data_IF_647010919145
#
_entry.id   IF_647010919145
#
_cell.length_a   1.000
_cell.length_b   1.000
_cell.length_c   1.000
_cell.angle_alpha   90.00
_cell.angle_beta   90.00
_cell.angle_gamma   90.00
#
_symmetry.space_group_name_H-M   'P 1'
#
loop_
_entity.id
_entity.type
_entity.pdbx_description
1 polymer ?
#
# COMPACT_ATOMS: atom_id res chain seq x y z
N UNK A 1 -3.76 14.08 -16.24
CA UNK A 1 -4.73 13.65 -17.34
C UNK A 1 -6.19 12.95 -16.31
N UNK A 2 -6.02 12.45 -15.72
CA UNK A 2 -6.92 11.91 -15.62
C UNK A 2 -8.35 13.09 -15.00
N UNK A 3 -8.07 13.90 -14.08
CA UNK A 3 -8.91 15.43 -14.00
C UNK A 3 -9.33 15.78 -15.12
N UNK A 4 -8.85 15.98 -16.00
CA UNK A 4 -8.96 16.75 -17.58
C UNK A 4 -10.20 15.88 -18.06
N UNK A 5 -9.92 14.50 -18.44
CA UNK A 5 -10.40 13.81 -18.74
C UNK A 5 -12.42 13.55 -18.21
N UNK A 6 -12.09 13.58 -16.97
CA UNK A 6 -13.30 14.22 -16.02
C UNK A 6 -14.04 15.40 -16.38
N UNK A 7 -13.49 16.35 -16.53
CA UNK A 7 -13.93 17.73 -16.58
C UNK A 7 -14.57 17.61 -17.80
N UNK A 8 -13.95 17.04 -19.30
CA UNK A 8 -14.03 16.86 -20.16
C UNK A 8 -15.81 15.93 -20.29
N UNK A 9 -16.31 15.47 -19.19
CA UNK A 9 -17.02 14.72 -18.89
C UNK A 9 -17.02 13.26 -20.02
N UNK A 10 -15.55 13.07 -20.07
CA UNK A 10 -15.47 11.73 -21.16
C UNK A 10 -15.58 10.55 -20.11
N UNK A 11 -15.44 10.84 -18.87
CA UNK A 11 -15.24 9.52 -18.21
C UNK A 11 -15.26 9.91 -16.63
N UNK A 12 -16.12 8.65 -15.64
CA UNK A 12 -15.63 9.43 -14.47
C UNK A 12 -14.13 9.27 -13.72
N UNK A 13 -14.01 10.59 -12.60
CA UNK A 13 -12.70 10.70 -12.19
C UNK A 13 -12.57 9.43 -11.19
N UNK A 14 -12.21 8.36 -11.48
CA UNK A 14 -11.54 6.86 -10.98
C UNK A 14 -11.03 6.06 -12.08
N UNK A 15 -9.60 5.36 -11.66
CA UNK A 15 -9.41 4.72 -12.31
C UNK A 15 -8.82 3.49 -11.95
N UNK A 16 -8.17 1.98 -12.19
CA UNK A 16 -7.74 0.71 -11.76
C UNK A 16 -6.18 0.91 -12.17
N UNK A 17 -5.36 0.29 -11.29
CA UNK A 17 -4.21 0.01 -11.83
C UNK A 17 -3.51 -1.77 -11.20
N UNK A 18 -3.26 -2.41 -12.27
CA UNK A 18 -2.83 -3.58 -11.95
C UNK A 18 -1.50 -3.80 -13.50
N UNK A 19 -0.88 -4.00 -11.76
CA UNK A 19 0.88 -4.21 -12.33
C UNK A 19 1.13 -5.51 -11.77
N UNK A 20 1.78 -6.11 -13.39
CA UNK A 20 1.98 -7.55 -13.67
C UNK A 20 3.43 -7.95 -13.25
N UNK A 21 3.77 -8.05 -12.58
CA UNK A 21 5.37 -8.58 -12.16
C UNK A 21 6.03 -9.69 -13.00
N UNK A 22 5.64 -10.65 -13.61
CA UNK A 22 5.81 -11.97 -13.72
C UNK A 22 5.98 -11.47 -15.27
N UNK A 23 5.45 -11.19 -15.99
CA UNK A 23 5.56 -10.50 -17.30
C UNK A 23 5.92 -9.53 -17.80
N UNK A 24 5.79 -8.37 -16.98
CA UNK A 24 5.86 -7.08 -16.88
C UNK A 24 4.64 -6.05 -17.80
N UNK A 25 4.59 -5.22 -17.43
CA UNK A 25 3.07 -4.07 -17.84
C UNK A 25 2.29 -4.54 -17.08
N UNK A 26 1.04 -4.50 -17.38
CA UNK A 26 -0.59 -4.56 -16.65
C UNK A 26 -1.29 -3.84 -17.65
N UNK A 27 -2.04 -3.35 -16.81
CA UNK A 27 -3.44 -2.77 -17.14
C UNK A 27 -3.47 -1.15 -16.27
N UNK A 28 -3.62 0.04 -16.84
CA UNK A 28 -3.86 0.67 -16.47
C UNK A 28 -5.81 1.43 -17.27
N UNK A 29 -6.20 1.20 -16.27
CA UNK A 29 -7.97 1.54 -16.57
C UNK A 29 -8.62 2.74 -16.48
N UNK A 30 -9.27 3.54 -17.13
CA UNK A 30 -9.60 4.75 -16.76
C UNK A 30 -11.03 4.71 -17.10
N UNK A 31 -11.79 5.11 -15.63
CA UNK A 31 -13.45 4.94 -15.37
C UNK A 31 -13.22 4.07 -15.01
N UNK A 32 -14.75 2.93 -14.61
CA UNK A 32 -15.47 2.25 -13.83
C UNK A 32 -15.33 1.13 -14.15
N UNK A 33 -14.12 -0.06 -13.42
CA UNK A 33 -13.95 -1.35 -13.79
C UNK A 33 -14.73 -2.35 -13.17
N UNK A 34 -15.24 -3.08 -13.75
CA UNK A 34 -16.66 -4.06 -13.29
C UNK A 34 -16.06 -5.02 -12.45
N UNK A 35 -15.01 -5.46 -12.71
CA UNK A 35 -14.24 -6.67 -11.94
C UNK A 35 -12.97 -6.50 -11.24
N UNK A 36 -12.80 -6.27 -10.32
CA UNK A 36 -13.16 -7.92 -9.64
C UNK A 36 -14.86 -7.10 -8.89
N UNK A 37 -16.28 -8.17 -8.34
CA UNK A 37 -16.54 -7.38 -7.90
C UNK A 37 -16.82 -6.75 -6.81
N UNK A 38 -15.83 -7.20 -5.35
CA UNK A 38 -15.28 -6.91 -4.42
C UNK A 38 -14.04 -6.96 -4.07
N UNK A 39 -14.33 -5.48 -3.83
CA UNK A 39 -12.54 -4.45 -3.72
C UNK A 39 -12.55 -4.24 -2.32
N UNK A 40 -11.65 -4.54 -1.67
CA UNK A 40 -11.57 -4.02 0.07
C UNK A 40 -11.20 -2.76 -0.42
N UNK A 41 -11.79 -1.61 0.52
CA UNK A 41 -11.10 0.03 0.38
C UNK A 41 -10.88 0.31 1.61
N UNK A 42 -10.22 1.47 1.16
CA UNK A 42 -9.67 2.32 2.46
C UNK A 42 -9.59 3.64 1.43
N UNK A 43 -10.41 4.75 2.52
CA UNK A 43 -10.51 6.05 2.80
C UNK A 43 -8.99 6.80 2.57
N UNK A 44 -8.73 7.52 1.28
CA UNK A 44 -8.15 8.51 0.71
C UNK A 44 -8.01 10.06 1.81
N UNK A 45 -6.76 10.13 1.97
CA UNK A 45 -6.72 11.29 2.95
C UNK A 45 -6.71 12.71 2.10
N UNK A 46 -8.11 13.74 2.89
CA UNK A 46 -8.88 14.59 1.52
C UNK A 46 -7.44 15.76 2.37
N UNK A 47 -7.54 16.96 0.77
CA UNK A 47 -6.52 17.75 0.39
C UNK A 47 -5.37 17.15 0.72
N UNK A 48 -4.61 15.87 0.28
CA UNK A 48 -3.34 15.51 0.09
C UNK A 48 -3.24 15.98 -0.77
N UNK A 49 -1.45 16.05 -1.13
CA UNK A 49 -1.00 16.07 -2.55
C UNK A 49 -0.64 14.86 -3.15
N UNK A 50 -0.61 13.85 -2.54
CA UNK A 50 -0.60 12.65 -3.17
C UNK A 50 -2.00 11.54 -3.17
N UNK A 51 -1.83 10.17 -3.05
CA UNK A 51 -2.97 9.21 -2.96
C UNK A 51 -2.65 8.67 -1.37
N UNK A 52 -2.72 9.67 -1.10
CA UNK A 52 -2.15 9.19 0.69
C UNK A 52 -3.72 8.34 1.37
N UNK A 53 -3.03 7.50 2.51
CA UNK A 53 -3.99 6.69 3.19
C UNK A 53 -3.52 6.60 4.74
N UNK A 54 -4.44 6.13 5.53
CA UNK A 54 -4.35 6.24 7.09
C UNK A 54 -3.46 4.38 7.29
N UNK A 55 -2.74 4.74 7.43
CA UNK A 55 -1.82 3.22 7.38
C UNK A 55 -2.30 3.01 9.62
N UNK A 56 -2.97 2.65 9.99
CA UNK A 56 -3.16 1.64 11.57
C UNK A 56 -2.33 0.98 11.97
N UNK A 57 -1.39 -0.18 11.40
CA UNK A 57 -0.73 -0.52 11.57
C UNK A 57 -0.11 -1.92 10.90
N UNK A 58 0.76 -3.12 11.08
CA UNK A 58 1.56 -3.71 10.65
C UNK A 58 1.71 -4.47 11.05
N UNK A 59 1.77 -5.98 10.88
CA UNK A 59 1.63 -7.32 11.15
C UNK A 59 2.45 -8.22 10.54
N UNK A 60 3.01 -9.18 10.78
CA UNK A 60 3.89 -9.96 10.21
C UNK A 60 3.52 -11.24 10.84
N UNK A 61 3.22 -12.34 10.19
CA UNK A 61 2.80 -13.99 10.58
C UNK A 61 1.28 -13.55 11.58
N UNK A 62 0.61 -12.64 11.11
CA UNK A 62 -0.34 -12.59 11.55
C UNK A 62 -0.75 -11.73 13.00
N UNK A 63 0.65 -12.11 13.71
CA UNK A 63 1.44 -10.90 14.62
C UNK A 63 1.44 -9.22 14.37
N UNK A 64 0.50 -8.33 14.97
CA UNK A 64 0.91 -6.88 15.00
C UNK A 64 2.51 -6.47 15.79
N UNK A 65 2.62 -5.57 15.11
CA UNK A 65 4.16 -5.12 15.21
C UNK A 65 4.06 -3.79 16.22
N UNK A 66 4.23 -4.19 17.76
CA UNK A 66 4.67 -2.47 18.37
C UNK A 66 5.56 -1.42 18.11
N UNK A 67 5.03 -0.42 17.51
CA UNK A 67 5.45 0.32 17.12
C UNK A 67 4.68 1.74 18.00
N UNK A 68 5.49 2.75 17.69
CA UNK A 68 4.95 3.99 18.60
C UNK A 68 4.00 4.15 17.60
N UNK A 69 3.07 5.17 18.51
CA UNK A 69 1.56 5.21 17.59
C UNK A 69 1.31 6.17 16.48
N UNK A 70 3.04 7.35 17.16
CA UNK A 70 3.78 8.84 16.26
C UNK A 70 3.93 8.30 14.73
N UNK A 71 4.13 6.98 14.93
CA UNK A 71 4.33 5.94 13.35
C UNK A 71 3.52 6.45 12.48
N UNK A 72 2.11 6.27 13.13
CA UNK A 72 1.22 6.33 12.33
C UNK A 72 0.57 7.95 11.84
N UNK A 73 1.02 8.45 12.40
CA UNK A 73 0.75 9.80 12.30
C UNK A 73 0.31 10.60 11.01
N UNK A 74 -0.29 11.11 10.62
CA UNK A 74 -0.71 11.86 9.23
C UNK A 74 -0.42 13.41 9.50
N UNK A 75 0.48 14.48 8.48
CA UNK A 75 0.64 15.59 8.68
C UNK A 75 1.26 15.66 6.90
N UNK A 76 1.94 17.21 6.86
CA UNK A 76 2.32 17.70 6.06
C UNK A 76 4.14 16.91 5.17
N UNK A 77 4.27 16.40 6.26
CA UNK A 77 5.67 15.49 6.19
C UNK A 77 5.87 14.27 6.67
N UNK A 78 4.49 13.44 7.08
CA UNK A 78 4.44 11.94 7.89
C UNK A 78 2.84 11.25 7.09
N UNK A 79 3.01 10.68 6.45
CA UNK A 79 1.83 9.83 6.34
C UNK A 79 2.39 8.10 5.54
N UNK A 80 1.52 7.56 4.86
CA UNK A 80 1.49 6.43 3.82
C UNK A 80 0.84 6.91 2.65
N UNK A 81 1.86 6.57 0.99
CA UNK A 81 1.46 7.01 0.35
C UNK A 81 1.50 5.76 -0.87
N UNK A 82 0.06 5.85 -1.56
CA UNK A 82 0.26 5.03 -2.69
C UNK A 82 0.95 5.19 -4.31
N UNK A 83 2.05 4.55 -4.45
CA UNK A 83 3.23 5.51 -5.35
C UNK A 83 3.51 4.38 -6.19
N UNK A 84 2.87 4.41 -7.46
CA UNK A 84 3.18 3.29 -8.64
C UNK A 84 4.62 3.70 -9.25
N UNK A 85 5.39 5.15 -9.48
CA UNK A 85 6.31 5.32 -9.26
C UNK A 85 7.56 4.61 -9.07
N UNK A 86 7.49 4.22 -7.43
CA UNK A 86 8.56 3.54 -6.99
C UNK A 86 8.35 2.23 -6.38
N UNK A 87 10.02 1.62 -7.02
CA UNK A 87 9.72 0.33 -7.37
C UNK A 87 9.68 -0.29 -5.79
N UNK A 88 10.07 -0.17 -5.10
CA UNK A 88 10.04 -0.71 -3.56
C UNK A 88 8.99 0.06 -2.63
N UNK A 89 9.03 -0.63 -1.34
CA UNK A 89 8.44 0.12 -0.25
C UNK A 89 9.19 0.71 0.63
N UNK A 90 9.18 1.87 1.02
CA UNK A 90 10.03 2.95 1.91
C UNK A 90 9.17 2.96 3.10
N UNK A 91 10.51 2.48 3.50
CA UNK A 91 9.67 3.09 5.53
C UNK A 91 10.51 3.48 6.79
N UNK A 92 10.32 4.11 7.30
CA UNK A 92 10.97 4.83 8.05
C UNK A 92 11.57 3.76 9.09
N UNK A 93 12.89 4.48 9.21
CA UNK A 93 14.22 3.51 9.64
C UNK A 93 13.94 2.66 10.99
N UNK A 94 13.23 2.86 11.73
CA UNK A 94 12.73 2.37 12.77
C UNK A 94 11.67 1.14 12.69
N UNK A 95 10.52 1.53 11.58
CA UNK A 95 9.66 0.71 11.11
C UNK A 95 10.51 -0.48 10.07
N UNK A 96 11.23 -0.26 9.41
CA UNK A 96 11.81 -0.87 8.99
C UNK A 96 12.80 -1.93 10.07
N UNK A 97 13.68 -1.59 10.84
CA UNK A 97 13.94 -2.74 11.98
C UNK A 97 13.34 -3.39 12.31
N UNK A 98 12.38 -2.92 12.91
CA UNK A 98 11.00 -3.66 13.78
C UNK A 98 10.50 -4.91 12.58
N UNK A 99 10.11 -4.28 11.88
CA UNK A 99 9.62 -5.19 10.64
C UNK A 99 10.56 -6.11 10.22
N UNK A 100 11.80 -6.21 9.69
CA UNK A 100 12.94 -7.09 9.66
C UNK A 100 13.04 -8.03 10.72
N UNK A 101 13.13 -7.38 11.96
CA UNK A 101 13.00 -8.80 13.28
C UNK A 101 12.23 -9.81 13.02
N UNK A 102 10.97 -8.99 13.31
CA UNK A 102 9.82 -9.63 13.11
C UNK A 102 9.59 -11.00 12.19
N UNK A 103 10.08 -10.48 10.86
CA UNK A 103 10.50 -11.43 9.59
C UNK A 103 11.72 -12.40 9.83
N UNK A 104 12.22 -12.08 10.11
CA UNK A 104 13.74 -13.21 10.47
C UNK A 104 13.24 -14.18 11.79
N UNK A 105 12.28 -13.31 12.51
CA UNK A 105 12.10 -14.36 13.78
C UNK A 105 11.09 -15.70 13.02
N UNK A 106 9.71 -14.50 12.39
CA UNK A 106 9.45 -15.70 12.17
C UNK A 106 9.73 -16.60 10.88
N UNK A 107 10.56 -16.63 10.45
CA UNK A 107 11.50 -17.55 8.78
C UNK A 107 12.00 -18.47 10.30
N UNK A 108 12.44 -18.24 11.23
CA UNK A 108 13.63 -19.09 11.86
C UNK A 108 12.65 -20.18 12.93
N UNK A 109 11.58 -19.78 12.90
CA UNK A 109 10.31 -20.59 13.50
C UNK A 109 9.72 -21.75 12.69
N UNK A 110 9.57 -20.90 11.19
CA UNK A 110 9.34 -22.21 10.12
C UNK A 110 10.09 -23.06 9.96
N UNK A 111 11.41 -22.48 9.93
CA UNK A 111 12.72 -23.55 9.76
C UNK A 111 12.85 -24.39 10.52
N UNK A 112 12.32 -24.56 11.92
CA UNK A 112 12.55 -25.27 13.12
C UNK A 112 11.11 -26.10 12.78
N UNK A 113 10.09 -25.77 12.36
CA UNK A 113 8.83 -26.90 11.89
C UNK A 113 8.63 -27.71 11.05
N UNK A 114 9.50 -27.28 10.10
CA UNK A 114 9.67 -27.84 8.91
C UNK A 114 11.11 -28.87 9.15
N UNK A 115 11.88 -29.08 10.42
CA UNK A 115 12.75 -30.14 10.58
C UNK A 115 12.84 -31.12 11.79
N UNK A 116 11.26 -31.52 11.70
CA UNK A 116 10.52 -32.70 12.05
C UNK A 116 9.75 -33.31 11.37
#
# INVERSE_FOLDING_TARGET
MLSQLAAACKVRKIFAHCLDTVRGGGIFAIGNVVQPPIVKTTPLVPNATHYNVNLQGISVGGATLQLPTSTFDSGDSKGTIIDSGTTLAYLPREVYRTLLTAVWELLHETNNLCAE
#
